data_IF_994115788577
#
_entry.id   IF_994115788577
#
_cell.length_a   1.000
_cell.length_b   1.000
_cell.length_c   1.000
_cell.angle_alpha   90.00
_cell.angle_beta   90.00
_cell.angle_gamma   90.00
#
_symmetry.space_group_name_H-M   'P 1'
#
loop_
_entity.id
_entity.type
_entity.pdbx_description
1 polymer ?
#
# COMPACT_ATOMS: atom_id res chain seq x y z
N UNK A 1 -11.52 7.29 -10.77
CA UNK A 1 -12.37 6.36 -10.45
C UNK A 1 -11.24 5.90 -9.53
N UNK A 2 -11.45 5.53 -8.54
CA UNK A 2 -10.61 5.58 -7.45
C UNK A 2 -9.81 3.80 -7.71
N UNK A 3 -8.55 3.34 -7.81
CA UNK A 3 -7.98 1.86 -7.82
C UNK A 3 -8.25 1.22 -6.53
N UNK A 4 -9.49 0.04 -6.82
CA UNK A 4 -9.92 -0.76 -5.90
C UNK A 4 -8.68 -2.14 -6.04
N UNK A 5 -8.14 -2.28 -4.31
CA UNK A 5 -7.79 -3.32 -4.33
C UNK A 5 -8.08 -4.94 -5.39
N UNK A 6 -6.75 -5.03 -6.52
CA UNK A 6 -7.19 -6.00 -7.79
C UNK A 6 -6.94 -7.81 -6.69
N UNK A 7 -7.62 -8.79 -7.25
CA UNK A 7 -7.87 -10.14 -6.56
C UNK A 7 -6.60 -10.68 -7.33
N UNK A 8 -6.18 -11.70 -6.71
CA UNK A 8 -5.47 -12.54 -7.40
C UNK A 8 -6.21 -13.21 -8.37
N UNK A 9 -5.13 -13.52 -9.19
CA UNK A 9 -6.13 -14.11 -10.48
C UNK A 9 -5.86 -15.63 -10.26
N UNK A 10 -5.93 -16.51 -11.35
CA UNK A 10 -6.17 -18.56 -11.30
C UNK A 10 -4.82 -18.51 -10.80
N UNK A 11 -4.64 -20.11 -10.02
CA UNK A 11 -3.46 -20.77 -9.92
C UNK A 11 -2.44 -21.00 -10.83
N UNK A 12 -1.50 -20.95 -10.93
CA UNK A 12 -0.38 -20.62 -12.25
C UNK A 12 -0.14 -19.26 -12.55
N UNK A 13 -0.90 -18.10 -12.52
CA UNK A 13 -0.51 -16.97 -13.07
C UNK A 13 1.06 -16.65 -12.65
N UNK A 14 1.71 -16.41 -13.78
CA UNK A 14 3.19 -16.06 -13.80
C UNK A 14 3.70 -14.87 -13.01
N UNK A 15 4.27 -14.19 -11.72
CA UNK A 15 4.65 -13.14 -12.05
C UNK A 15 5.82 -12.69 -12.31
N UNK A 16 6.33 -11.47 -12.86
CA UNK A 16 6.63 -10.86 -14.14
C UNK A 16 7.25 -9.45 -14.14
N UNK A 17 6.57 -8.61 -13.08
CA UNK A 17 7.43 -7.10 -12.96
C UNK A 17 7.57 -6.64 -11.94
N UNK A 18 7.95 -5.79 -11.32
CA UNK A 18 8.52 -5.28 -10.04
C UNK A 18 8.24 -3.94 -10.79
N UNK A 19 6.83 -2.70 -10.43
CA UNK A 19 7.10 -1.37 -10.95
C UNK A 19 7.02 -0.69 -9.31
N UNK A 20 7.54 0.97 -9.36
CA UNK A 20 7.50 1.60 -8.45
C UNK A 20 6.33 2.69 -8.56
N UNK A 21 5.53 3.00 -9.74
CA UNK A 21 4.37 3.84 -9.13
C UNK A 21 3.55 3.32 -10.35
N UNK A 22 2.29 3.65 -10.42
CA UNK A 22 1.28 3.94 -11.53
C UNK A 22 1.22 3.47 -13.10
N UNK A 23 1.60 2.10 -12.69
CA UNK A 23 1.12 1.37 -14.33
C UNK A 23 0.03 0.48 -13.97
N UNK A 24 -0.24 -0.01 -12.73
CA UNK A 24 -1.52 -0.89 -12.54
C UNK A 24 -2.40 -1.13 -13.78
N UNK A 25 -3.17 -0.01 -14.28
CA UNK A 25 -3.59 -0.16 -15.50
C UNK A 25 -3.04 -0.95 -16.70
N UNK A 26 -2.16 0.12 -17.17
CA UNK A 26 -1.01 -0.82 -18.20
C UNK A 26 -0.42 -2.01 -18.26
N UNK A 27 0.02 -2.24 -16.69
CA UNK A 27 0.32 -3.95 -16.87
C UNK A 27 -1.01 -4.83 -16.70
N UNK A 28 -1.75 -4.35 -16.03
CA UNK A 28 -3.02 -4.99 -16.40
C UNK A 28 -3.49 -5.25 -17.81
N UNK A 29 -3.37 -4.38 -18.58
CA UNK A 29 -3.58 -4.58 -19.98
C UNK A 29 -2.45 -5.30 -20.82
N UNK A 30 -1.54 -4.90 -20.15
CA UNK A 30 -0.44 -5.87 -21.40
C UNK A 30 0.08 -7.22 -20.57
N UNK A 31 -0.17 -8.08 -19.64
CA UNK A 31 -0.18 -8.56 -18.83
C UNK A 31 -0.98 -9.78 -19.18
N UNK A 32 -2.20 -9.00 -18.91
CA UNK A 32 -3.46 -9.81 -19.12
C UNK A 32 -3.70 -10.57 -17.75
N UNK A 33 -3.63 -9.88 -16.71
CA UNK A 33 -3.69 -10.25 -15.16
C UNK A 33 -3.62 -9.00 -14.38
N UNK A 34 -4.13 -9.58 -13.11
CA UNK A 34 -4.07 -8.90 -11.90
C UNK A 34 -3.11 -8.17 -11.83
N UNK A 35 -3.06 -7.02 -11.32
CA UNK A 35 -1.35 -6.11 -10.56
C UNK A 35 -1.90 -5.66 -8.97
N UNK A 36 -1.05 -6.51 -8.46
CA UNK A 36 -0.60 -6.19 -7.15
C UNK A 36 -0.02 -5.10 -7.12
N UNK A 37 -1.28 -3.74 -6.33
CA UNK A 37 -0.75 -2.17 -5.87
C UNK A 37 -0.38 -2.66 -4.41
N UNK A 38 0.67 -2.19 -3.77
CA UNK A 38 1.33 -2.43 -2.66
C UNK A 38 0.62 -1.49 -1.61
N UNK A 39 0.31 -0.30 -2.44
CA UNK A 39 0.15 1.45 -1.49
C UNK A 39 -1.32 1.23 -1.17
N UNK A 40 -2.22 0.24 -2.18
CA UNK A 40 -3.87 -0.01 -1.72
C UNK A 40 -4.09 -0.97 -1.09
N UNK A 41 -3.26 -2.04 -1.19
CA UNK A 41 -3.38 -3.33 -0.60
C UNK A 41 -3.04 -3.61 0.31
N UNK A 42 -1.61 -2.74 1.18
CA UNK A 42 -1.63 -3.38 2.01
C UNK A 42 -2.44 -2.54 3.43
N UNK A 43 -3.27 -1.53 3.11
CA UNK A 43 -4.53 -1.20 4.23
C UNK A 43 -5.86 -1.44 3.62
N UNK A 44 -5.86 -1.40 2.01
CA UNK A 44 -7.24 -1.34 1.50
C UNK A 44 -7.60 -2.81 1.06
N UNK A 45 -6.42 -3.42 1.39
CA UNK A 45 -7.10 -5.70 0.52
C UNK A 45 -7.95 -5.85 1.78
N UNK A 46 -7.47 -7.36 1.50
CA UNK A 46 -7.83 -8.30 2.64
C UNK A 46 -7.49 -8.61 3.78
N UNK A 47 -8.38 -9.05 4.84
CA UNK A 47 -7.21 -9.04 6.47
C UNK A 47 -5.95 -9.75 5.92
N UNK A 48 -6.18 -10.83 5.56
CA UNK A 48 -5.01 -11.67 4.93
C UNK A 48 -3.94 -11.12 4.46
N UNK A 49 -3.97 -10.07 3.49
CA UNK A 49 -2.81 -9.20 2.66
C UNK A 49 -2.27 -8.42 3.74
N UNK A 50 -3.17 -7.52 4.47
CA UNK A 50 -2.94 -6.59 5.77
C UNK A 50 -1.79 -7.40 6.55
N UNK A 51 -2.27 -8.50 7.36
CA UNK A 51 -1.18 -8.75 7.95
C UNK A 51 -0.08 -9.47 7.07
N UNK A 52 0.20 -10.33 6.36
CA UNK A 52 0.85 -10.16 5.45
C UNK A 52 1.79 -9.22 5.07
N UNK A 53 1.73 -8.21 4.98
CA UNK A 53 2.27 -6.54 4.65
C UNK A 53 2.81 -6.34 6.26
N UNK A 54 2.24 -6.47 6.86
CA UNK A 54 2.45 -5.74 8.30
C UNK A 54 3.76 -6.98 9.13
N UNK A 55 3.68 -8.22 8.72
CA UNK A 55 4.48 -8.83 9.40
C UNK A 55 6.08 -9.05 8.24
N UNK A 56 5.49 -9.25 6.71
CA UNK A 56 6.58 -8.74 5.75
C UNK A 56 7.87 -7.43 5.98
N UNK A 57 7.10 -6.68 6.40
CA UNK A 57 7.87 -4.63 6.70
C UNK A 57 8.76 -5.06 7.98
N UNK A 58 7.91 -6.14 9.09
CA UNK A 58 8.35 -6.38 10.66
C UNK A 58 10.03 -7.08 10.74
N UNK A 59 9.44 -8.33 9.64
CA UNK A 59 10.48 -9.34 9.82
C UNK A 59 11.59 -8.37 8.94
N UNK A 60 11.43 -8.27 7.80
CA UNK A 60 12.43 -7.99 6.19
C UNK A 60 13.90 -6.64 7.02
N UNK A 61 13.71 -5.72 7.56
CA UNK A 61 14.82 -5.36 8.42
C UNK A 61 15.48 -6.11 9.39
N UNK A 62 15.25 -7.48 10.13
CA UNK A 62 15.55 -8.00 10.58
C UNK A 62 16.27 -9.51 10.28
N UNK A 63 15.60 -9.95 9.12
CA UNK A 63 15.75 -11.36 8.76
C UNK A 63 17.11 -11.76 8.53
N UNK A 64 17.64 -12.01 9.35
CA UNK A 64 19.77 -12.67 9.77
C UNK A 64 19.77 -13.61 9.08
N UNK A 65 18.63 -14.85 9.67
CA UNK A 65 19.08 -15.88 10.09
C UNK A 65 18.43 -16.57 8.90
N UNK A 66 19.38 -17.89 8.54
CA UNK A 66 18.21 -18.81 7.09
C UNK A 66 16.95 -19.28 7.33
N UNK A 67 16.26 -19.31 9.32
CA UNK A 67 14.83 -19.84 8.40
C UNK A 67 13.98 -18.21 8.80
N UNK A 68 14.62 -17.37 9.29
CA UNK A 68 13.47 -15.88 8.86
C UNK A 68 13.64 -15.42 7.30
N UNK A 69 14.89 -15.71 6.41
CA UNK A 69 14.66 -15.31 4.90
C UNK A 69 14.28 -16.04 4.34
N UNK A 70 13.72 -17.67 4.89
CA UNK A 70 12.92 -18.96 4.24
C UNK A 70 11.52 -18.38 4.91
N UNK A 71 11.30 -17.75 5.86
CA UNK A 71 9.96 -17.40 6.03
C UNK A 71 9.84 -15.81 5.52
N UNK A 72 10.49 -15.51 4.92
CA UNK A 72 10.47 -13.68 4.17
C UNK A 72 9.95 -14.27 2.88
N UNK A 73 10.57 -15.28 2.22
CA UNK A 73 10.52 -16.06 1.04
C UNK A 73 9.25 -16.33 0.61
N UNK A 74 8.79 -16.97 1.84
CA UNK A 74 7.65 -17.50 1.97
C UNK A 74 6.15 -16.55 1.99
N UNK A 75 6.17 -15.33 2.84
CA UNK A 75 5.78 -14.24 2.73
C UNK A 75 5.15 -13.47 1.86
N UNK A 76 6.47 -13.42 1.19
CA UNK A 76 6.35 -12.60 -0.71
C UNK A 76 5.48 -13.74 -1.33
N UNK A 77 5.90 -14.97 -1.67
CA UNK A 77 5.27 -16.18 -2.42
C UNK A 77 3.46 -15.67 -2.08
N UNK A 78 3.41 -16.19 -1.12
CA UNK A 78 1.28 -15.83 -0.80
C UNK A 78 1.25 -15.05 -0.74
N UNK A 79 1.96 -13.81 -0.59
CA UNK A 79 1.42 -12.30 -0.59
C UNK A 79 1.04 -12.04 -2.52
N UNK A 80 1.93 -12.55 -3.07
CA UNK A 80 1.96 -12.12 -4.52
C UNK A 80 1.70 -13.32 -5.76
N UNK A 81 1.39 -14.56 -4.75
CA UNK A 81 0.13 -15.65 -6.20
C UNK A 81 -0.77 -15.14 -6.82
N UNK A 82 -0.99 -15.37 -7.49
CA UNK A 82 -1.89 -14.87 -8.64
C UNK A 82 -1.63 -13.51 -9.46
N UNK A 83 -0.73 -12.97 -8.85
CA UNK A 83 -0.55 -11.60 -9.39
C UNK A 83 0.58 -11.87 -10.30
N UNK A 84 0.60 -10.54 -11.55
CA UNK A 84 1.44 -10.48 -12.47
C UNK A 84 2.49 -9.84 -13.04
N UNK A 85 2.29 -8.83 -11.77
CA UNK A 85 2.84 -7.69 -11.06
C UNK A 85 2.02 -7.04 -9.78
N UNK A 86 3.49 -6.75 -9.25
CA UNK A 86 3.31 -5.56 -7.89
C UNK A 86 4.18 -4.45 -8.14
N UNK A 87 3.54 -3.10 -7.63
CA UNK A 87 3.91 -1.96 -7.48
C UNK A 87 3.93 -1.33 -6.29
N UNK A 88 4.48 -0.01 -6.61
CA UNK A 88 4.08 1.32 -5.59
C UNK A 88 4.67 0.78 -3.89
N UNK A 89 4.70 1.53 -2.86
CA UNK A 89 5.12 1.19 -1.84
C UNK A 89 4.50 0.59 -0.63
N UNK A 90 4.43 -0.76 0.14
CA UNK A 90 6.15 -1.11 0.91
C UNK A 90 6.74 -2.21 -0.75
N UNK A 91 6.45 -2.59 -1.24
CA UNK A 91 6.90 -3.69 -2.25
C UNK A 91 8.33 -2.88 -3.07
N UNK A 92 8.26 -2.04 -3.96
CA UNK A 92 9.14 -1.01 -4.00
C UNK A 92 10.72 -0.96 -3.19
N UNK A 93 10.26 -0.94 -1.58
CA UNK A 93 11.25 -1.29 -0.86
C UNK A 93 12.00 -2.41 -0.69
N UNK A 94 11.51 -3.16 -1.07
CA UNK A 94 11.70 -4.71 -0.79
C UNK A 94 12.33 -5.03 -2.24
N UNK A 95 12.53 -4.85 -3.24
CA UNK A 95 12.56 -5.17 -4.69
C UNK A 95 14.21 -6.33 -4.62
N UNK A 96 14.91 -6.58 -3.85
CA UNK A 96 15.69 -7.47 -3.85
C UNK A 96 15.22 -8.94 -3.39
N UNK A 97 13.97 -8.60 -1.79
CA UNK A 97 13.99 -9.95 -1.58
C UNK A 97 12.71 -10.37 -2.67
N UNK A 98 12.11 -9.71 -3.55
CA UNK A 98 10.58 -9.83 -4.37
C UNK A 98 11.55 -10.52 -5.45
N UNK A 99 12.37 -10.37 -5.69
CA UNK A 99 13.10 -10.88 -7.07
C UNK A 99 13.85 -12.11 -6.97
N UNK A 100 14.77 -12.30 -5.07
CA UNK A 100 14.85 -13.45 -4.77
C UNK A 100 13.94 -14.55 -5.10
N UNK A 101 12.43 -14.15 -4.88
CA UNK A 101 11.52 -15.49 -5.18
C UNK A 101 11.12 -15.34 -5.93
N UNK A 102 11.05 -14.33 -6.78
CA UNK A 102 10.85 -14.47 -8.31
C UNK A 102 11.76 -13.84 -9.57
N UNK A 103 13.04 -15.11 -9.49
CA UNK A 103 14.35 -14.70 -10.20
C UNK A 103 13.78 -13.79 -11.83
N UNK A 104 12.78 -14.60 -12.35
CA UNK A 104 12.62 -14.12 -13.86
C UNK A 104 11.65 -12.76 -14.36
N UNK A 105 11.79 -12.15 -12.96
CA UNK A 105 11.14 -10.97 -12.76
C UNK A 105 11.95 -9.68 -13.11
N UNK A 106 11.40 -8.97 -14.05
CA UNK A 106 11.90 -7.56 -14.25
C UNK A 106 11.42 -6.36 -13.67
N UNK A 107 12.17 -5.58 -13.38
CA UNK A 107 11.86 -3.93 -12.71
C UNK A 107 11.94 -3.01 -13.48
N UNK A 108 11.05 -2.37 -13.34
CA UNK A 108 10.67 -1.38 -14.15
C UNK A 108 10.60 0.41 -13.02
N UNK A 109 11.46 0.96 -12.81
CA UNK A 109 12.07 2.03 -11.96
C UNK A 109 10.81 3.58 -13.28
N UNK A 110 9.71 3.87 -12.39
CA UNK A 110 9.21 5.42 -12.96
C UNK A 110 10.11 6.72 -12.96
N UNK A 111 10.10 7.21 -14.26
CA UNK A 111 11.31 8.02 -13.38
C UNK A 111 10.18 9.34 -13.80
N UNK A 112 10.27 10.70 -13.38
CA UNK A 112 9.91 12.11 -13.40
C UNK A 112 10.93 13.01 -12.60
N UNK A 113 10.23 14.40 -13.51
CA UNK A 113 10.96 15.46 -12.76
C UNK A 113 10.90 15.37 -11.13
N UNK A 114 12.02 15.85 -10.22
CA UNK A 114 11.89 15.77 -8.86
C UNK A 114 11.14 16.43 -8.65
N UNK A 115 10.94 17.97 -8.69
CA UNK A 115 10.13 18.86 -8.17
C UNK A 115 9.16 18.69 -8.26
N UNK A 116 8.49 18.42 -9.46
CA UNK A 116 6.99 17.81 -9.48
C UNK A 116 6.66 16.89 -8.70
N UNK A 117 7.97 15.51 -8.55
CA UNK A 117 7.53 14.64 -7.93
C UNK A 117 6.96 14.84 -6.76
N UNK A 118 7.83 15.62 -5.85
CA UNK A 118 7.81 15.96 -4.50
C UNK A 118 6.56 17.11 -4.28
N UNK A 119 6.11 17.68 -5.25
CA UNK A 119 4.76 18.65 -4.91
C UNK A 119 3.52 17.74 -4.68
N UNK A 120 3.51 16.34 -5.85
CA UNK A 120 2.59 15.54 -5.42
C UNK A 120 2.91 14.16 -4.23
N UNK A 121 4.00 14.42 -4.09
CA UNK A 121 4.39 13.21 -2.61
C UNK A 121 3.68 14.40 -1.12
N UNK A 122 4.26 15.44 -1.16
CA UNK A 122 3.86 16.55 -0.73
C UNK A 122 2.38 16.84 -0.34
N UNK A 123 1.25 16.54 -1.58
CA UNK A 123 0.00 16.82 -1.07
C UNK A 123 -0.89 15.67 -0.85
N UNK A 124 0.24 14.22 -0.83
CA UNK A 124 -0.37 12.99 -0.21
C UNK A 124 0.29 13.26 1.62
N UNK A 125 1.90 13.47 1.40
CA UNK A 125 1.92 13.52 3.03
C UNK A 125 0.92 14.47 3.92
N UNK A 126 0.47 15.11 3.54
CA UNK A 126 -0.29 16.31 3.83
C UNK A 126 -1.44 15.72 4.26
N UNK A 127 -2.21 14.37 3.96
CA UNK A 127 -3.11 13.71 4.37
C UNK A 127 -2.75 13.00 5.53
N UNK A 128 -1.38 12.24 5.56
CA UNK A 128 -1.13 11.05 6.47
C UNK A 128 -0.26 11.73 7.41
N UNK A 129 -0.30 13.17 7.58
CA UNK A 129 0.94 13.88 8.61
C UNK A 129 -0.56 14.34 9.63
N UNK A 130 -1.54 14.30 9.43
CA UNK A 130 -3.00 14.74 10.32
C UNK A 130 -2.98 13.72 12.02
N UNK A 131 -2.52 14.49 12.58
CA UNK A 131 -2.97 13.95 14.07
C UNK A 131 -3.62 13.56 14.79
N UNK A 132 -5.21 14.06 14.39
CA UNK A 132 -6.21 14.03 14.38
C UNK A 132 -6.71 12.82 14.10
N UNK A 133 -6.27 12.16 12.80
CA UNK A 133 -6.53 11.23 11.83
C UNK A 133 -6.23 9.69 12.67
N UNK A 134 -6.01 8.97 13.53
CA UNK A 134 -5.41 7.56 14.02
C UNK A 134 -7.18 7.81 14.85
N UNK A 135 -7.41 8.93 15.83
CA UNK A 135 -8.58 9.17 16.55
C UNK A 135 -9.66 9.08 15.87
N UNK A 136 -9.88 9.70 15.02
CA UNK A 136 -11.40 10.05 14.07
C UNK A 136 -11.68 8.36 13.68
N UNK A 137 -10.64 7.77 13.17
CA UNK A 137 -11.13 6.48 12.36
C UNK A 137 -10.63 5.33 13.22
N UNK A 138 -10.67 5.44 14.64
CA UNK A 138 -10.32 4.49 15.52
C UNK A 138 -11.30 2.87 15.61
N UNK A 139 -12.50 3.63 15.23
CA UNK A 139 -13.51 2.47 15.19
C UNK A 139 -13.31 1.75 13.34
N UNK A 140 -13.22 2.28 12.75
CA UNK A 140 -12.84 1.54 11.54
C UNK A 140 -11.70 0.47 11.64
N UNK A 141 -12.47 -1.03 11.99
CA UNK A 141 -11.71 -1.84 11.90
C UNK A 141 -10.16 -1.89 10.78
N UNK A 142 -10.20 -2.03 9.46
CA UNK A 142 -9.68 -1.54 8.71
C UNK A 142 -8.01 -0.73 9.43
N UNK A 143 -8.52 0.46 9.76
CA UNK A 143 -7.87 1.50 10.35
C UNK A 143 -7.15 1.21 10.95
N UNK A 144 -7.23 0.14 12.41
CA UNK A 144 -6.84 0.05 13.43
C UNK A 144 -5.07 -0.44 13.01
N UNK A 145 -5.17 -1.01 11.67
CA UNK A 145 -3.98 -1.25 10.98
C UNK A 145 -2.84 -0.06 11.06
N UNK A 146 -3.38 0.80 10.73
CA UNK A 146 -2.56 2.23 10.25
C UNK A 146 -1.70 2.52 10.85
N UNK A 147 -1.76 2.71 12.05
CA UNK A 147 -0.82 3.00 13.26
C UNK A 147 0.45 2.26 13.33
N UNK A 148 0.43 0.74 13.38
CA UNK A 148 1.22 -0.24 13.21
C UNK A 148 1.94 -0.46 11.45
N UNK A 149 0.86 -0.21 10.44
CA UNK A 149 1.85 -0.11 9.21
C UNK A 149 2.48 0.99 9.10
N UNK A 150 1.77 2.22 9.62
CA UNK A 150 3.11 3.50 9.45
C UNK A 150 4.17 3.52 10.06
N UNK A 151 4.38 2.66 11.62
CA UNK A 151 5.68 2.59 11.97
C UNK A 151 6.35 2.04 11.50
N UNK A 152 6.10 0.16 10.91
CA UNK A 152 6.73 -0.42 9.87
C UNK A 152 7.19 0.17 8.70
N UNK A 153 6.12 0.66 8.15
CA UNK A 153 6.85 1.35 7.09
C UNK A 153 7.88 2.57 6.80
N UNK A 154 7.85 3.18 8.28
CA UNK A 154 9.13 4.11 8.85
C UNK A 154 10.72 3.11 8.93
N UNK A 155 10.25 2.30 9.62
CA UNK A 155 11.30 0.91 10.24
C UNK A 155 11.92 1.04 8.41
N UNK A 156 10.75 0.45 7.10
CA UNK A 156 11.45 0.02 6.15
C UNK A 156 12.36 1.16 5.44
N UNK A 157 11.33 2.55 5.44
CA UNK A 157 12.14 3.49 5.14
C UNK A 157 14.03 3.96 5.19
N UNK A 158 13.97 3.68 7.13
CA UNK A 158 15.07 3.71 7.97
C UNK A 158 15.99 3.01 7.37
N UNK A 159 15.44 1.58 7.21
CA UNK A 159 16.21 0.31 7.06
C UNK A 159 17.60 0.55 5.30
N UNK A 160 16.46 1.26 4.40
CA UNK A 160 16.30 1.73 2.70
C UNK A 160 16.98 2.76 2.69
N UNK A 161 16.86 3.83 3.31
CA UNK A 161 17.33 5.12 2.46
C UNK A 161 17.67 5.99 3.63
N UNK A 162 17.72 5.18 5.06
CA UNK A 162 18.96 6.07 6.06
C UNK A 162 17.65 7.57 6.63
N UNK A 163 16.59 7.40 6.05
CA UNK A 163 14.91 8.49 6.09
C UNK A 163 14.02 7.62 7.30
N UNK A 164 13.34 8.66 8.23
CA UNK A 164 12.61 8.17 8.74
C UNK A 164 10.75 8.37 7.99
N UNK A 165 11.06 9.87 6.75
CA UNK A 165 9.85 9.89 6.07
C UNK A 165 10.64 10.25 4.50
N UNK A 166 9.18 10.25 3.98
CA UNK A 166 9.95 10.35 2.33
C UNK A 166 10.18 12.23 2.46
N UNK A 167 11.20 12.31 1.57
CA UNK A 167 11.62 13.51 1.34
C UNK A 167 12.05 13.92 -0.06
N UNK A 168 11.85 14.90 -0.16
CA UNK A 168 12.43 15.33 -1.87
C UNK A 168 13.16 15.08 -2.51
N UNK A 169 13.97 14.31 -1.77
CA UNK A 169 15.38 13.68 -2.21
C UNK A 169 15.07 11.94 -2.47
N UNK A 170 14.17 11.39 -1.94
CA UNK A 170 13.71 10.27 -1.73
C UNK A 170 13.94 9.52 -3.05
N UNK A 171 12.99 10.28 -4.21
CA UNK A 171 13.35 9.48 -5.81
C UNK A 171 14.64 9.28 -6.18
N UNK A 172 15.90 10.11 -5.81
CA UNK A 172 16.92 10.26 -6.13
C UNK A 172 17.38 9.31 -5.60
N UNK A 173 17.38 8.84 -4.11
CA UNK A 173 17.66 7.69 -3.33
C UNK A 173 17.26 6.31 -4.11
N UNK A 174 16.20 6.46 -4.12
CA UNK A 174 15.22 5.30 -4.87
C UNK A 174 15.73 5.02 -6.28
N UNK A 175 15.82 5.53 -6.97
CA UNK A 175 16.97 5.29 -8.38
C UNK A 175 18.07 5.03 -8.17
N UNK A 176 18.74 5.11 -7.49
CA UNK A 176 19.62 5.04 -7.17
C UNK A 176 20.01 3.62 -6.28
N UNK A 177 19.24 3.37 -5.46
CA UNK A 177 19.19 2.09 -4.98
C UNK A 177 18.77 0.86 -5.81
N UNK A 178 17.87 1.27 -6.06
CA UNK A 178 17.47 0.36 -7.65
C UNK A 178 18.59 -0.17 -8.48
N UNK A 179 19.28 1.01 -8.66
CA UNK A 179 20.59 0.76 -9.48
C UNK A 179 21.57 -0.26 -8.81
N UNK A 180 22.01 -0.35 -7.80
CA UNK A 180 22.57 -0.84 -6.61
C UNK A 180 22.56 -2.30 -6.63
N UNK A 181 20.94 -2.40 -6.55
CA UNK A 181 20.88 -3.67 -6.02
C UNK A 181 19.48 -4.92 -7.47
N UNK A 182 20.00 -4.07 -8.39
CA UNK A 182 19.08 -4.93 -9.70
C UNK A 182 19.78 -4.81 -10.40
N UNK A 183 20.46 -6.29 -10.70
CA UNK A 183 21.10 -6.53 -12.24
C UNK A 183 20.54 -5.95 -13.34
N UNK A 184 21.74 -4.83 -14.10
CA UNK A 184 21.53 -4.17 -15.14
C UNK A 184 20.49 -4.59 -16.17
N UNK A 185 20.50 -6.27 -16.66
CA UNK A 185 19.76 -6.28 -17.87
C UNK A 185 18.06 -6.69 -17.35
N UNK A 186 17.82 -6.52 -16.05
CA UNK A 186 16.89 -6.58 -15.54
C UNK A 186 16.37 -4.98 -15.33
N UNK A 187 16.62 -4.37 -15.23
CA UNK A 187 16.33 -2.99 -14.77
C UNK A 187 16.14 -2.10 -15.38
N UNK A 188 14.99 -1.49 -15.94
CA UNK A 188 14.41 -0.67 -16.82
C UNK A 188 14.10 0.51 -15.92
N UNK A 189 14.49 1.65 -16.99
CA UNK A 189 13.82 3.65 -16.46
C UNK A 189 12.97 3.72 -17.71
N UNK A 190 11.82 3.50 -16.77
CA UNK A 190 10.59 3.96 -17.97
C UNK A 190 9.77 5.45 -17.27
N UNK A 191 9.47 6.79 -18.38
CA UNK A 191 8.93 7.70 -18.12
C UNK A 191 7.19 7.63 -18.76
N UNK A 192 6.35 7.52 -17.28
CA UNK A 192 5.01 7.46 -18.02
C UNK A 192 4.43 8.02 -19.36
N UNK A 193 5.23 9.30 -19.25
CA UNK A 193 4.88 10.60 -20.47
C UNK A 193 5.24 10.12 -21.52
N UNK A 194 6.21 8.92 -22.05
CA UNK A 194 6.29 8.30 -23.34
C UNK A 194 5.29 7.04 -23.33
N UNK A 195 3.99 7.09 -22.83
CA UNK A 195 3.25 6.26 -23.07
C UNK A 195 3.61 4.50 -23.58
N UNK A 196 2.82 4.11 -24.75
CA UNK A 196 3.15 2.40 -24.77
C UNK A 196 4.13 2.07 -25.21
N UNK A 197 4.62 2.29 -26.39
CA UNK A 197 6.07 1.74 -27.01
C UNK A 197 6.72 1.73 -26.31
N UNK A 198 7.47 2.36 -25.42
CA UNK A 198 8.97 2.21 -24.97
C UNK A 198 8.74 1.04 -23.69
N UNK A 199 7.16 1.05 -23.01
CA UNK A 199 6.88 -0.21 -21.91
C UNK A 199 6.78 -1.48 -22.79
N UNK A 200 5.91 -1.47 -23.93
CA UNK A 200 5.50 -2.55 -24.91
C UNK A 200 6.98 -3.46 -24.88
N UNK A 201 8.19 -2.53 -25.84
CA UNK A 201 9.30 -2.36 -25.59
C UNK A 201 10.35 -2.92 -25.05
N UNK A 202 10.01 -3.21 -23.54
CA UNK A 202 10.92 -3.52 -22.17
C UNK A 202 9.92 -5.06 -22.09
N UNK A 203 8.60 -5.14 -21.75
CA UNK A 203 7.99 -6.39 -21.62
C UNK A 203 7.65 -7.44 -22.72
N UNK A 204 8.47 -7.00 -24.05
CA UNK A 204 8.45 -7.45 -25.35
C UNK A 204 6.93 -8.32 -25.71
N UNK A 205 6.02 -7.31 -25.79
CA UNK A 205 4.72 -7.31 -26.20
C UNK A 205 3.82 -6.36 -27.35
N UNK A 206 3.20 -6.87 -28.63
CA UNK A 206 2.33 -5.43 -28.86
C UNK A 206 1.79 -4.61 -28.13
N UNK A 207 1.82 -3.42 -29.34
CA UNK A 207 1.32 -2.18 -28.56
C UNK A 207 -0.37 -2.47 -28.15
N UNK A 208 -0.86 -2.25 -27.57
CA UNK A 208 -2.48 -2.35 -27.29
C UNK A 208 -3.07 -1.32 -28.11
N UNK A 209 -3.92 -1.48 -28.83
CA UNK A 209 -5.37 -0.17 -29.65
C UNK A 209 -5.64 0.61 -28.41
N UNK A 210 -5.90 0.58 -27.68
CA UNK A 210 -6.64 1.04 -26.66
C UNK A 210 -5.68 2.34 -25.78
N UNK A 211 -5.95 3.66 -25.74
CA UNK A 211 -5.58 4.95 -25.11
C UNK A 211 -4.42 4.34 -23.88
N UNK A 212 -2.98 5.47 -23.67
CA UNK A 212 -2.37 4.89 -22.40
C UNK A 212 -3.35 5.47 -21.80
N UNK A 213 -3.29 4.62 -20.25
CA UNK A 213 -4.01 4.86 -18.98
C UNK A 213 -3.58 6.12 -18.31
N UNK A 214 -4.27 7.19 -17.95
CA UNK A 214 -3.96 8.42 -17.31
C UNK A 214 -4.53 8.69 -15.93
N UNK A 215 -4.13 7.22 -14.96
CA UNK A 215 -4.60 7.03 -13.89
C UNK A 215 -3.57 7.82 -12.64
N UNK A 216 -3.89 8.89 -12.75
CA UNK A 216 -3.07 10.17 -11.45
C UNK A 216 -4.23 10.62 -10.92
N UNK A 217 -5.42 10.61 -11.22
CA UNK A 217 -6.32 11.78 -10.41
C UNK A 217 -5.52 12.09 -9.11
N UNK A 218 -5.23 13.43 -8.91
CA UNK A 218 -5.33 13.39 -7.23
C UNK A 218 -6.54 14.09 -6.73
N UNK A 219 -7.60 13.97 -6.97
CA UNK A 219 -8.94 14.12 -6.99
C UNK A 219 -9.14 12.80 -5.88
N UNK A 220 -8.64 11.62 -6.62
CA UNK A 220 -8.84 10.29 -5.76
C UNK A 220 -8.47 10.25 -4.26
N UNK A 221 -7.33 10.61 -4.21
CA UNK A 221 -6.90 10.47 -2.34
C UNK A 221 -7.54 11.58 -1.79
N UNK A 222 -7.67 12.66 -2.11
CA UNK A 222 -8.58 13.30 -0.92
C UNK A 222 -9.80 13.01 -0.74
N UNK A 223 -10.81 12.30 -2.17
CA UNK A 223 -11.96 11.42 -1.49
C UNK A 223 -12.16 10.24 -0.94
N UNK A 224 -10.80 9.26 -0.74
CA UNK A 224 -10.87 8.31 -0.07
C UNK A 224 -10.38 8.64 1.28
N UNK A 225 -9.37 9.93 1.58
CA UNK A 225 -9.62 10.57 3.03
C UNK A 225 -10.80 11.16 3.46
N UNK A 226 -11.60 11.55 2.87
CA UNK A 226 -13.13 12.14 3.13
C UNK A 226 -14.15 11.40 3.60
N UNK A 227 -13.76 10.46 2.57
CA UNK A 227 -14.89 9.04 2.78
C UNK A 227 -14.10 8.48 4.11
N UNK A 228 -13.56 8.48 4.81
CA UNK A 228 -12.49 7.39 5.96
C UNK A 228 -13.20 8.58 7.19
N UNK A 229 -12.47 10.12 7.08
CA UNK A 229 -13.18 10.63 7.79
C UNK A 229 -15.11 10.86 8.55
N UNK A 230 -15.48 10.93 7.25
CA UNK A 230 -16.93 10.82 7.03
C UNK A 230 -17.52 9.35 8.15
N UNK A 231 -16.79 8.52 7.88
CA UNK A 231 -17.63 7.17 8.16
C UNK A 231 -16.92 7.02 9.52
N UNK A 232 -15.51 7.96 9.87
CA UNK A 232 -14.99 7.98 11.24
C UNK A 232 -16.03 8.83 12.15
N UNK A 233 -16.28 10.01 11.70
CA UNK A 233 -17.25 10.74 12.23
C UNK A 233 -19.29 9.87 12.74
N UNK A 234 -19.23 9.28 11.92
CA UNK A 234 -20.45 8.61 11.94
C UNK A 234 -20.47 7.68 12.68
N UNK A 235 -19.39 6.80 12.73
CA UNK A 235 -18.89 5.81 14.03
C UNK A 235 -19.08 6.10 15.60
N UNK A 236 -18.33 7.47 15.63
CA UNK A 236 -18.81 7.97 16.64
C UNK A 236 -19.72 8.51 17.14
N UNK A 237 -20.67 9.18 16.53
CA UNK A 237 -21.80 9.60 16.70
C UNK A 237 -22.88 8.25 17.13
N UNK A 238 -22.49 7.16 16.64
CA UNK A 238 -22.84 6.04 16.76
C UNK A 238 -22.84 5.68 18.34
N UNK A 239 -21.33 5.76 18.73
CA UNK A 239 -20.35 5.10 19.47
C UNK A 239 -21.25 5.88 21.05
N UNK A 240 -21.04 7.33 20.61
CA UNK A 240 -21.43 8.22 21.89
C UNK A 240 -22.97 7.69 22.06
N UNK A 241 -23.70 7.88 21.02
CA UNK A 241 -25.33 7.50 21.14
C UNK A 241 -25.45 6.11 22.10
N UNK A 242 -24.83 4.78 21.98
CA UNK A 242 -24.77 3.92 22.64
C UNK A 242 -24.57 4.17 24.32
N UNK A 243 -23.77 4.72 24.04
CA UNK A 243 -22.55 5.21 25.51
C UNK A 243 -24.12 6.09 26.32
N UNK A 244 -24.64 7.16 25.53
CA UNK A 244 -25.57 7.83 26.12
C UNK A 244 -26.74 6.89 26.47
N UNK A 245 -27.17 5.68 25.93
CA UNK A 245 -28.32 5.34 26.14
C UNK A 245 -28.08 4.30 27.07
N UNK A 246 -26.65 3.51 27.48
CA UNK A 246 -26.24 2.83 28.22
C UNK A 246 -26.14 3.57 29.71
N UNK A 247 -25.74 4.56 29.90
CA UNK A 247 -25.82 5.81 30.86
C UNK A 247 -27.32 5.86 31.55
N UNK A 248 -27.76 6.30 30.38
CA UNK A 248 -29.36 6.47 30.93
C UNK A 248 -30.43 4.88 31.20
N UNK A 249 -29.77 3.76 31.09
CA UNK A 249 -30.57 2.22 31.13
C UNK A 249 -29.92 2.11 32.81
N UNK A 250 -28.41 2.60 33.37
CA UNK A 250 -27.88 2.00 34.35
C UNK A 250 -28.52 3.20 35.62
N UNK A 251 -29.12 4.52 35.09
CA UNK A 251 -29.48 5.23 35.94
C UNK A 251 -30.88 5.36 36.07
N UNK A 252 -31.86 4.45 34.72
CA UNK A 252 -32.82 4.29 35.43
C UNK A 252 -32.98 2.85 36.32
N UNK A 253 -32.06 1.74 35.78
CA UNK A 253 -32.22 0.93 36.52
C UNK A 253 -31.94 0.98 38.35
N UNK A 254 -30.65 1.83 38.62
CA UNK A 254 -29.91 2.11 39.84
C UNK A 254 -31.55 3.05 40.76
N UNK A 255 -32.15 4.03 40.42
CA UNK A 255 -33.07 4.45 41.04
C UNK A 255 -34.52 3.16 40.88
N UNK A 256 -34.66 2.14 39.88
CA UNK A 256 -35.76 1.31 40.58
C UNK A 256 -34.93 0.88 41.36
N UNK A 257 -34.16 0.35 41.48
CA UNK A 257 -33.41 -0.93 42.66
C UNK A 257 -33.46 0.42 43.97
N UNK A 258 -32.99 1.32 43.84
CA UNK A 258 -33.30 1.76 45.32
C UNK A 258 -34.87 2.09 45.63
N UNK A 259 -35.88 2.28 45.06
CA UNK A 259 -37.39 2.12 45.19
C UNK A 259 -37.44 0.55 45.79
N UNK A 260 -36.59 -0.03 45.82
CA UNK A 260 -37.07 -1.46 45.80
C UNK A 260 -36.54 -2.30 47.52
N UNK A 261 -35.55 -0.93 47.61
CA UNK A 261 -34.99 -1.30 49.13
C UNK A 261 -34.88 -0.70 50.28
N UNK A 262 -35.56 0.28 50.03
CA UNK A 262 -36.07 1.36 50.74
C UNK A 262 -37.42 1.52 51.41
N UNK A 263 -37.98 0.37 50.92
CA UNK A 263 -39.70 0.55 51.19
C UNK A 263 -39.65 -0.84 52.73
#
# INVERSE_FOLDING_TARGET
>A
MGQNPSMPGPPGTKFRVIGTKTLNEALTILLDGPVHDSGIQSLGGTIHQIRLWLALMELAPKAYTFSDQKKLDWLISDLLEGYVATMDCPAALLTPEIMKVFPDAIVIVTTRDQKSWWRSMEYLNSFMGTYHLPFVVMWLWKAQAYGMWRKRFTDLLQWRYGHEHIQEETLKVHEEYQRQVVPPEKLFFYNVKDGWEPLCKILNVPVPKVPFPHNNDKASAGRVYWEHMFWGIVTWLIVLSIIYYLIRFAMIMYHRVGHCLGG
#
